data_IF_448913858534
#
_entry.id   IF_448913858534
#
_cell.length_a   1.000
_cell.length_b   1.000
_cell.length_c   1.000
_cell.angle_alpha   90.00
_cell.angle_beta   90.00
_cell.angle_gamma   90.00
#
_symmetry.space_group_name_H-M   'P 1'
#
loop_
_entity.id
_entity.type
_entity.pdbx_description
1 polymer ?
#
# COMPACT_ATOMS: atom_id res chain seq x y z
N UNK A 1 6.48 -20.24 -52.69
CA UNK A 1 7.83 -19.39 -52.99
C UNK A 1 8.13 -18.26 -52.23
N UNK A 2 9.21 -18.11 -51.19
CA UNK A 2 9.93 -17.47 -50.51
C UNK A 2 10.59 -16.21 -51.21
N UNK A 3 10.26 -15.46 -51.14
CA UNK A 3 10.54 -14.47 -52.23
C UNK A 3 11.82 -13.66 -52.15
N UNK A 4 12.93 -13.92 -52.30
CA UNK A 4 14.29 -13.58 -52.15
C UNK A 4 14.28 -11.56 -51.91
N UNK A 5 14.55 -11.97 -50.55
CA UNK A 5 14.63 -10.14 -50.42
C UNK A 5 15.80 -9.44 -50.53
N UNK A 6 15.71 -7.94 -51.69
CA UNK A 6 16.77 -7.70 -52.47
C UNK A 6 17.78 -7.15 -51.15
N UNK A 7 19.45 -7.57 -52.09
CA UNK A 7 20.43 -7.51 -51.11
C UNK A 7 20.87 -5.77 -50.73
N UNK A 8 21.27 -5.76 -49.56
CA UNK A 8 21.33 -4.06 -49.41
C UNK A 8 22.56 -3.27 -50.18
N UNK A 9 22.12 -1.99 -50.87
CA UNK A 9 23.94 -1.65 -51.46
C UNK A 9 24.54 -1.37 -50.48
N UNK A 10 25.83 -1.55 -50.91
CA UNK A 10 27.22 -1.29 -50.70
C UNK A 10 26.97 0.07 -49.25
N UNK A 11 26.23 1.09 -49.74
CA UNK A 11 25.82 2.56 -49.56
C UNK A 11 25.04 2.50 -48.18
N UNK A 12 23.90 1.45 -48.42
CA UNK A 12 23.25 1.18 -47.31
C UNK A 12 23.91 0.45 -46.04
N UNK A 13 24.76 -0.32 -46.42
CA UNK A 13 25.18 -1.06 -44.92
C UNK A 13 26.63 -0.35 -44.80
N UNK A 14 27.49 0.77 -45.22
CA UNK A 14 28.18 1.55 -44.66
C UNK A 14 27.52 2.41 -44.20
N UNK A 15 26.62 3.35 -44.33
CA UNK A 15 25.11 4.04 -43.58
C UNK A 15 24.95 3.66 -42.32
N UNK A 16 24.40 1.89 -42.52
CA UNK A 16 24.25 1.50 -41.17
C UNK A 16 25.50 1.18 -40.39
N UNK A 17 26.56 0.95 -40.70
CA UNK A 17 27.44 0.76 -40.09
C UNK A 17 28.19 1.62 -38.95
N UNK A 18 28.37 2.65 -39.59
CA UNK A 18 28.58 4.63 -38.91
C UNK A 18 27.21 4.77 -37.60
N UNK A 19 26.04 4.15 -38.26
CA UNK A 19 25.27 4.65 -37.36
C UNK A 19 24.90 3.62 -35.78
N UNK A 20 25.92 2.19 -36.41
CA UNK A 20 26.38 1.71 -35.28
C UNK A 20 27.29 1.93 -34.46
N UNK A 21 28.32 2.21 -35.27
CA UNK A 21 29.46 2.89 -34.53
C UNK A 21 29.14 4.34 -33.88
N UNK A 22 28.43 5.45 -33.90
CA UNK A 22 27.82 6.54 -33.00
C UNK A 22 27.14 6.13 -31.95
N UNK A 23 26.42 5.14 -32.59
CA UNK A 23 25.50 4.33 -31.36
C UNK A 23 26.13 4.00 -30.29
N UNK A 24 27.10 3.17 -29.80
CA UNK A 24 28.32 2.61 -29.02
C UNK A 24 28.66 3.82 -28.70
N UNK A 25 28.41 3.74 -26.99
CA UNK A 25 28.81 4.77 -25.93
C UNK A 25 30.49 4.20 -26.09
N UNK A 26 31.27 5.21 -27.03
CA UNK A 26 32.72 5.85 -26.70
C UNK A 26 33.12 4.72 -25.36
N UNK A 27 34.22 3.90 -25.35
CA UNK A 27 34.19 3.04 -23.80
C UNK A 27 34.76 3.78 -22.84
N UNK A 28 35.29 5.01 -23.08
CA UNK A 28 35.90 6.45 -22.05
C UNK A 28 34.50 6.81 -21.50
N UNK A 29 33.58 7.29 -21.99
CA UNK A 29 32.09 7.71 -21.63
C UNK A 29 31.57 7.03 -21.00
N UNK A 30 31.50 5.33 -21.57
CA UNK A 30 30.92 4.17 -20.62
C UNK A 30 31.66 3.80 -19.62
N UNK A 31 32.55 4.22 -19.43
CA UNK A 31 33.82 4.28 -17.96
C UNK A 31 33.59 4.91 -17.01
N UNK A 32 33.37 6.33 -17.40
CA UNK A 32 33.31 7.49 -16.80
C UNK A 32 31.80 7.11 -15.86
N UNK A 33 30.63 6.70 -16.70
CA UNK A 33 29.12 6.88 -16.12
C UNK A 33 29.06 5.98 -14.80
N UNK A 34 29.49 4.41 -15.41
CA UNK A 34 30.24 3.48 -14.06
C UNK A 34 30.66 4.13 -12.98
N UNK A 35 31.68 4.23 -13.09
CA UNK A 35 32.59 5.13 -12.04
C UNK A 35 32.06 6.07 -11.39
N UNK A 36 30.92 7.17 -11.97
CA UNK A 36 29.83 8.14 -11.24
C UNK A 36 29.19 7.40 -10.36
N UNK A 37 27.97 6.52 -10.86
CA UNK A 37 27.12 5.39 -10.26
C UNK A 37 28.16 4.51 -9.30
N UNK A 38 28.98 4.13 -9.40
CA UNK A 38 29.71 3.05 -8.37
C UNK A 38 30.02 4.60 -7.10
N UNK A 39 30.36 5.99 -7.88
CA UNK A 39 30.97 6.67 -5.86
C UNK A 39 29.12 7.14 -5.45
N UNK A 40 28.21 7.33 -6.56
CA UNK A 40 26.97 7.86 -5.74
C UNK A 40 26.05 6.35 -4.95
N UNK A 41 26.46 5.35 -5.69
CA UNK A 41 26.05 3.88 -4.60
C UNK A 41 26.98 3.94 -3.35
N UNK A 42 28.11 4.79 -3.37
CA UNK A 42 28.95 4.11 -1.94
C UNK A 42 28.32 5.33 -1.23
N UNK A 43 28.24 6.50 -1.90
CA UNK A 43 27.81 7.36 -0.89
C UNK A 43 26.53 7.55 -0.65
N UNK A 44 25.78 6.29 -0.95
CA UNK A 44 24.17 6.21 -0.39
C UNK A 44 24.16 5.11 0.71
N UNK A 45 25.74 4.34 0.41
CA UNK A 45 25.23 2.65 1.56
C UNK A 45 26.16 3.69 3.10
N UNK A 46 26.98 4.84 2.54
CA UNK A 46 27.79 5.83 4.00
C UNK A 46 26.30 6.45 4.58
N UNK A 47 25.59 7.17 3.46
CA UNK A 47 24.31 7.78 4.63
C UNK A 47 23.39 6.32 5.34
N UNK A 48 23.11 5.57 4.71
CA UNK A 48 22.51 4.65 5.40
C UNK A 48 23.17 4.18 6.61
N UNK A 49 24.27 3.66 6.24
CA UNK A 49 25.25 3.76 8.00
C UNK A 49 25.07 4.35 8.97
N UNK A 50 25.38 5.53 8.38
CA UNK A 50 25.27 6.85 9.78
C UNK A 50 24.07 7.20 9.94
N UNK A 51 22.48 6.74 9.15
CA UNK A 51 20.95 6.72 9.80
C UNK A 51 21.11 5.85 10.57
N UNK A 52 21.02 4.34 10.47
CA UNK A 52 21.38 3.23 11.21
C UNK A 52 22.15 3.35 12.61
N UNK A 53 23.40 4.25 13.10
CA UNK A 53 24.02 4.85 13.60
C UNK A 53 23.36 5.81 14.49
N UNK A 54 22.76 6.81 13.92
CA UNK A 54 21.82 8.09 14.64
C UNK A 54 20.21 7.08 15.14
N UNK A 55 19.64 6.08 14.74
CA UNK A 55 18.84 5.63 15.57
C UNK A 55 19.08 4.41 16.62
N UNK A 56 20.43 4.09 16.05
CA UNK A 56 20.80 2.72 17.09
C UNK A 56 21.11 3.70 18.59
N UNK A 57 21.89 5.21 18.44
CA UNK A 57 21.83 6.00 19.97
C UNK A 57 21.10 6.47 20.11
N UNK A 58 19.51 7.18 19.38
CA UNK A 58 18.57 7.46 19.73
C UNK A 58 17.81 6.83 20.80
N UNK A 59 17.75 4.91 20.24
CA UNK A 59 17.08 3.83 20.83
C UNK A 59 18.12 3.80 22.59
N UNK A 60 19.32 3.75 22.54
CA UNK A 60 20.09 3.60 23.64
C UNK A 60 19.37 4.68 24.28
N UNK A 61 19.61 6.34 24.35
CA UNK A 61 19.54 7.35 24.96
C UNK A 61 18.10 7.08 25.63
N UNK A 62 17.04 6.73 24.58
CA UNK A 62 15.46 6.41 24.91
C UNK A 62 15.57 5.08 26.16
N UNK A 63 16.34 4.40 26.18
CA UNK A 63 16.45 3.00 26.90
C UNK A 63 17.03 3.71 28.47
N UNK A 64 18.07 4.52 28.23
CA UNK A 64 18.76 5.28 29.36
C UNK A 64 18.05 6.39 30.17
N UNK A 65 16.93 6.59 29.81
CA UNK A 65 15.83 7.71 29.94
C UNK A 65 15.00 7.15 30.95
N UNK A 66 14.75 5.93 30.86
CA UNK A 66 13.77 4.95 31.15
C UNK A 66 13.90 4.64 32.13
N UNK A 67 15.44 4.39 31.97
CA UNK A 67 15.67 3.20 33.42
C UNK A 67 16.07 4.96 34.77
N UNK A 68 16.16 5.95 34.31
CA UNK A 68 16.58 6.59 35.48
C UNK A 68 15.00 7.58 36.22
N UNK A 69 13.85 6.85 35.40
CA UNK A 69 12.57 7.15 35.91
C UNK A 69 11.51 6.49 36.22
N UNK A 70 12.41 5.36 37.26
CA UNK A 70 11.74 4.45 37.72
C UNK A 70 12.21 4.14 39.14
N UNK A 71 12.33 5.20 39.92
CA UNK A 71 12.72 5.04 41.19
C UNK A 71 11.99 5.37 42.27
N UNK A 72 10.42 6.34 41.96
CA UNK A 72 9.24 6.82 42.41
C UNK A 72 8.01 6.83 42.20
N UNK A 73 8.17 5.33 42.38
CA UNK A 73 6.38 4.52 41.69
C UNK A 73 5.69 3.98 42.99
N UNK A 74 5.34 4.35 44.07
CA UNK A 74 4.46 3.23 44.96
C UNK A 74 3.81 2.47 44.31
N UNK A 75 3.43 1.28 44.89
CA UNK A 75 2.72 -0.18 44.10
C UNK A 75 1.79 0.15 44.23
N UNK A 76 0.82 1.21 44.39
CA UNK A 76 -0.74 1.16 44.62
C UNK A 76 -1.64 1.67 43.48
N UNK A 77 -1.16 1.99 42.25
CA UNK A 77 -1.57 2.60 40.94
C UNK A 77 -1.45 1.90 39.63
N UNK A 78 -0.93 0.57 39.55
CA UNK A 78 -0.71 0.11 38.32
C UNK A 78 -1.23 -0.51 37.43
N UNK A 79 -2.82 -1.31 38.49
CA UNK A 79 -3.72 -2.06 37.34
C UNK A 79 -4.73 -0.72 37.25
N UNK A 80 -5.05 -0.11 37.07
CA UNK A 80 -6.08 1.25 36.60
C UNK A 80 -5.41 1.84 35.18
N UNK A 81 -3.83 2.28 35.54
CA UNK A 81 -3.31 3.04 34.10
C UNK A 81 -3.40 2.45 32.81
N UNK A 82 -2.89 1.05 32.78
CA UNK A 82 -2.94 0.37 31.40
C UNK A 82 -4.48 0.82 30.64
N UNK A 83 -5.39 0.82 31.40
CA UNK A 83 -6.66 0.81 30.79
C UNK A 83 -7.10 2.58 29.89
N UNK A 84 -6.46 3.34 30.22
CA UNK A 84 -6.81 4.41 29.69
C UNK A 84 -5.95 5.56 28.68
N UNK A 85 -5.32 5.15 27.74
CA UNK A 85 -4.43 5.69 26.91
C UNK A 85 -4.13 4.75 25.83
N UNK A 86 -5.01 4.42 25.20
CA UNK A 86 -5.14 4.66 23.74
C UNK A 86 -6.36 5.00 23.50
N UNK A 87 -6.41 6.36 22.99
CA UNK A 87 -7.42 7.40 22.11
C UNK A 87 -8.24 6.53 21.32
N UNK A 88 -9.26 5.77 21.46
CA UNK A 88 -9.74 4.88 20.77
C UNK A 88 -10.12 5.70 19.11
N UNK A 89 -9.34 4.95 18.75
CA UNK A 89 -9.37 5.00 17.03
C UNK A 89 -11.03 4.16 16.91
N UNK A 90 -11.52 5.10 16.14
CA UNK A 90 -12.79 4.52 15.95
C UNK A 90 -12.70 3.54 15.26
N UNK A 91 -13.09 2.35 15.91
CA UNK A 91 -13.00 0.72 14.95
C UNK A 91 -15.10 0.24 14.61
N UNK A 92 -15.25 1.24 13.29
CA UNK A 92 -16.46 0.51 13.22
C UNK A 92 -16.12 0.79 12.11
N UNK A 93 -17.52 0.70 11.14
CA UNK A 93 -17.72 0.78 9.81
C UNK A 93 -18.76 1.65 9.59
N UNK A 94 -17.61 2.66 8.77
CA UNK A 94 -18.72 4.18 8.50
C UNK A 94 -20.26 3.95 8.08
N UNK A 95 -20.56 3.04 7.61
CA UNK A 95 -21.68 3.08 6.84
C UNK A 95 -22.83 2.45 7.89
N UNK A 96 -22.73 1.24 8.51
CA UNK A 96 -23.36 0.73 9.36
C UNK A 96 -23.27 1.18 10.49
N UNK A 97 -22.08 1.46 11.05
CA UNK A 97 -21.67 1.92 12.64
C UNK A 97 -21.61 0.73 13.51
N UNK A 98 -21.10 -0.78 12.78
CA UNK A 98 -21.09 -1.78 13.44
C UNK A 98 -19.51 -1.69 14.04
N UNK A 99 -19.21 -2.56 15.04
CA UNK A 99 -18.09 -2.71 15.39
C UNK A 99 -17.59 -3.53 14.47
N UNK A 100 -16.21 -3.03 14.39
CA UNK A 100 -15.05 -3.89 13.31
C UNK A 100 -14.42 -5.39 14.03
N UNK A 101 -14.15 -5.46 15.21
CA UNK A 101 -14.30 -6.65 16.08
C UNK A 101 -15.23 -7.60 15.48
N UNK A 102 -16.50 -6.85 16.17
CA UNK A 102 -18.19 -7.95 15.89
C UNK A 102 -18.08 -8.30 14.67
N UNK A 103 -17.73 -7.43 13.43
CA UNK A 103 -17.57 -7.73 12.25
C UNK A 103 -16.69 -9.03 11.81
N UNK A 104 -15.54 -8.85 12.36
CA UNK A 104 -14.56 -9.90 11.96
C UNK A 104 -15.13 -11.21 12.48
N UNK A 105 -15.55 -10.91 13.95
CA UNK A 105 -15.91 -12.41 14.25
C UNK A 105 -17.46 -13.07 13.76
N UNK A 106 -18.39 -12.46 12.99
CA UNK A 106 -18.96 -13.08 12.33
C UNK A 106 -18.47 -13.51 11.14
N UNK A 107 -17.99 -12.79 10.29
CA UNK A 107 -17.16 -13.42 9.12
C UNK A 107 -16.13 -14.50 9.51
N UNK A 108 -15.58 -14.97 10.60
CA UNK A 108 -14.85 -16.21 11.13
C UNK A 108 -16.58 -17.44 11.53
N UNK A 109 -17.60 -16.78 12.26
CA UNK A 109 -18.15 -17.61 12.39
C UNK A 109 -18.83 -18.32 11.06
N UNK A 110 -19.45 -16.62 9.78
CA UNK A 110 -19.66 -17.74 8.71
C UNK A 110 -18.79 -18.65 7.83
N UNK A 111 -17.45 -18.59 8.02
CA UNK A 111 -16.27 -19.29 7.32
C UNK A 111 -16.52 -18.42 5.71
N UNK A 112 -16.17 -16.71 6.06
CA UNK A 112 -16.21 -15.86 5.06
C UNK A 112 -14.98 -15.31 5.26
N UNK A 113 -14.30 -14.62 3.73
CA UNK A 113 -13.72 -13.66 4.27
C UNK A 113 -11.49 -13.97 4.70
N UNK A 114 -11.60 -15.14 4.31
CA UNK A 114 -10.24 -16.13 4.30
C UNK A 114 -9.53 -15.38 5.77
N UNK A 115 -8.13 -15.95 6.00
CA UNK A 115 -7.66 -16.31 7.44
C UNK A 115 -8.14 -15.05 8.70
N UNK A 116 -9.11 -15.61 9.59
CA UNK A 116 -9.44 -14.59 10.56
C UNK A 116 -10.65 -13.36 10.21
N UNK A 117 -11.23 -13.87 9.06
CA UNK A 117 -12.07 -13.15 7.99
C UNK A 117 -11.65 -11.85 7.61
N UNK A 118 -10.59 -11.68 8.14
CA UNK A 118 -9.35 -10.27 7.33
C UNK A 118 -10.61 -9.64 5.82
N UNK A 119 -10.65 -10.59 4.59
CA UNK A 119 -11.18 -10.08 3.83
C UNK A 119 -12.89 -9.07 3.78
N UNK A 120 -13.04 -9.27 5.33
CA UNK A 120 -14.69 -8.59 5.41
C UNK A 120 -14.43 -7.07 5.18
N UNK A 121 -13.31 -6.52 5.26
CA UNK A 121 -13.30 -5.20 5.48
C UNK A 121 -12.56 -4.35 4.57
N UNK A 122 -13.28 -3.32 3.70
CA UNK A 122 -12.71 -2.53 2.94
C UNK A 122 -12.01 -1.28 3.55
N UNK A 123 -10.77 -0.51 3.24
CA UNK A 123 -10.23 0.51 3.78
C UNK A 123 -10.16 1.09 2.48
N UNK A 124 -10.29 2.19 2.44
CA UNK A 124 -9.73 3.74 1.79
C UNK A 124 -8.18 3.83 0.82
N UNK A 125 -7.61 3.68 0.25
CA UNK A 125 -6.65 3.75 -0.47
C UNK A 125 -6.26 5.12 -0.10
N UNK A 126 -6.35 6.15 0.35
CA UNK A 126 -5.67 7.08 1.18
C UNK A 126 -5.18 7.16 2.37
N UNK A 127 -3.78 7.19 2.47
CA UNK A 127 -3.29 6.66 4.09
C UNK A 127 -3.52 7.64 5.00
N UNK A 128 -4.09 8.69 4.81
CA UNK A 128 -4.46 9.52 5.83
C UNK A 128 -5.98 9.75 6.03
N UNK A 129 -6.63 9.00 5.43
CA UNK A 129 -8.12 8.67 5.23
C UNK A 129 -8.53 8.00 6.91
N UNK A 130 -8.18 7.18 6.66
CA UNK A 130 -8.03 5.73 7.81
C UNK A 130 -9.79 5.23 8.05
N UNK A 131 -10.81 5.45 6.89
CA UNK A 131 -11.95 5.49 6.92
C UNK A 131 -12.06 4.05 6.80
N UNK A 132 -12.60 2.99 7.20
CA UNK A 132 -12.96 1.61 7.61
C UNK A 132 -14.48 1.20 7.16
N UNK A 133 -14.83 0.05 6.00
CA UNK A 133 -16.22 -0.05 5.61
C UNK A 133 -16.32 -1.43 5.77
N UNK A 134 -17.53 -2.29 6.43
CA UNK A 134 -17.42 -3.68 5.86
C UNK A 134 -17.68 -3.56 4.45
N UNK A 135 -17.06 -5.01 3.86
CA UNK A 135 -17.24 -5.06 2.19
C UNK A 135 -18.72 -5.11 1.59
N UNK A 136 -19.58 -5.62 2.02
CA UNK A 136 -20.89 -5.82 2.15
C UNK A 136 -22.04 -4.20 1.88
N UNK A 137 -21.15 -3.37 2.77
CA UNK A 137 -21.48 -1.96 2.96
C UNK A 137 -20.90 -1.42 1.79
N UNK A 138 -19.87 -1.27 1.54
CA UNK A 138 -18.90 -0.87 0.55
C UNK A 138 -19.31 -1.02 -1.20
N UNK A 139 -20.21 -2.26 -1.18
CA UNK A 139 -20.51 -2.75 -2.35
C UNK A 139 -21.95 -2.13 -2.77
N UNK A 140 -23.15 -2.34 -1.75
CA UNK A 140 -23.97 -1.48 -1.61
C UNK A 140 -24.12 -0.71 -1.68
N UNK A 141 -22.93 0.33 -1.21
CA UNK A 141 -23.04 1.70 -1.58
C UNK A 141 -22.34 1.82 -2.70
N UNK A 142 -21.48 1.56 -4.23
CA UNK A 142 -21.41 1.61 -5.30
C UNK A 142 -22.27 1.01 -6.62
N UNK A 143 -23.34 -0.52 -5.94
CA UNK A 143 -24.29 -1.43 -6.10
C UNK A 143 -25.42 -0.64 -5.70
N UNK A 144 -26.51 0.44 -5.69
CA UNK A 144 -27.81 0.22 -5.16
C UNK A 144 -28.69 -0.39 -5.73
N UNK A 145 -29.57 -1.39 -5.33
CA UNK A 145 -30.34 -2.19 -6.22
C UNK A 145 -31.75 -1.98 -6.64
N UNK A 146 -31.66 -0.69 -7.12
CA UNK A 146 -32.39 -0.13 -7.98
C UNK A 146 -33.34 0.80 -6.96
N UNK A 147 -34.30 2.25 -7.83
CA UNK A 147 -34.11 2.97 -8.38
C UNK A 147 -33.74 3.97 -7.38
N UNK A 148 -32.80 5.66 -8.29
CA UNK A 148 -31.91 6.02 -7.31
C UNK A 148 -32.58 7.62 -6.88
N UNK A 149 -33.23 7.77 -5.70
CA UNK A 149 -33.83 9.30 -5.03
C UNK A 149 -32.55 9.85 -4.62
N UNK A 150 -31.54 8.87 -4.61
CA UNK A 150 -29.76 9.61 -3.94
C UNK A 150 -28.98 9.55 -4.56
N UNK A 151 -28.41 10.15 -5.56
CA UNK A 151 -27.28 10.08 -6.51
C UNK A 151 -26.50 9.09 -7.38
N UNK A 152 -26.59 9.12 -8.26
CA UNK A 152 -25.75 8.50 -9.10
C UNK A 152 -24.43 8.50 -9.32
N UNK A 153 -24.05 7.30 -8.96
CA UNK A 153 -22.15 7.37 -8.96
C UNK A 153 -21.65 7.81 -8.16
N UNK A 154 -21.66 8.14 -6.74
CA UNK A 154 -20.53 8.52 -5.61
C UNK A 154 -19.81 6.89 -5.60
N UNK A 155 -19.06 6.78 -6.40
CA UNK A 155 -17.97 5.71 -6.36
C UNK A 155 -16.94 6.13 -5.58
N UNK A 156 -16.74 7.46 -4.77
CA UNK A 156 -15.94 8.34 -3.90
C UNK A 156 -15.86 7.96 -2.63
N UNK A 157 -15.12 7.50 -1.77
CA UNK A 157 -14.58 7.77 -0.33
C UNK A 157 -15.98 8.54 0.37
N UNK A 158 -17.00 8.59 1.46
CA UNK A 158 -18.14 9.45 1.97
C UNK A 158 -16.80 10.18 2.78
N UNK A 159 -15.53 10.06 3.49
CA UNK A 159 -15.21 10.65 4.09
C UNK A 159 -14.01 11.61 3.48
N UNK A 160 -13.38 11.00 2.45
CA UNK A 160 -12.04 11.77 2.09
C UNK A 160 -12.69 12.54 0.40
N UNK A 161 -13.85 12.02 -0.24
CA UNK A 161 -14.09 12.31 -1.32
C UNK A 161 -12.93 11.60 -2.54
N UNK A 162 -11.78 10.72 -2.07
CA UNK A 162 -11.44 9.99 -2.80
C UNK A 162 -12.23 8.86 -4.07
N UNK A 163 -11.91 8.61 -5.29
CA UNK A 163 -12.61 7.69 -5.90
C UNK A 163 -11.34 6.39 -5.30
N UNK A 164 -12.65 5.41 -5.02
CA UNK A 164 -12.73 4.30 -5.20
C UNK A 164 -11.68 3.16 -6.33
N UNK A 165 -11.11 2.32 -6.24
CA UNK A 165 -11.03 1.57 -6.96
C UNK A 165 -11.56 0.35 -6.72
N UNK A 166 -12.97 0.67 -8.24
CA UNK A 166 -14.00 -0.29 -8.39
C UNK A 166 -13.08 -1.83 -8.42
N UNK A 167 -12.70 -1.95 -9.06
CA UNK A 167 -11.63 -2.93 -9.72
C UNK A 167 -11.35 -3.60 -8.30
N UNK A 168 -10.50 -3.16 -7.74
CA UNK A 168 -9.67 -3.48 -6.60
C UNK A 168 -10.88 -4.18 -5.40
N UNK A 169 -12.31 -3.44 -5.43
CA UNK A 169 -13.11 -3.29 -4.16
C UNK A 169 -13.73 -4.80 -4.50
N UNK A 170 -14.34 -5.00 -6.12
CA UNK A 170 -15.12 -6.05 -6.67
C UNK A 170 -13.87 -7.73 -6.43
N UNK A 171 -12.82 -7.32 -6.68
CA UNK A 171 -11.84 -8.32 -6.85
C UNK A 171 -11.97 -8.83 -5.12
N UNK A 172 -12.20 -8.13 -4.29
CA UNK A 172 -12.00 -8.53 -3.06
C UNK A 172 -13.02 -8.75 -2.60
N UNK A 173 -14.43 -8.20 -2.71
CA UNK A 173 -15.79 -8.82 -2.77
C UNK A 173 -15.81 -10.56 -3.35
N UNK A 174 -15.58 -10.66 -4.41
CA UNK A 174 -15.41 -12.00 -4.91
C UNK A 174 -14.79 -12.64 -4.09
N UNK A 175 -13.67 -12.66 -3.36
CA UNK A 175 -12.55 -12.74 -2.96
C UNK A 175 -13.13 -13.56 -1.50
N UNK A 176 -14.47 -12.10 -1.03
CA UNK A 176 -14.85 -12.75 0.40
C UNK A 176 -15.69 -13.00 0.34
N UNK A 177 -16.86 -13.53 -0.88
CA UNK A 177 -18.34 -14.16 -0.94
C UNK A 177 -18.41 -13.90 -2.37
N UNK A 178 -18.55 -14.92 -3.33
CA UNK A 178 -18.70 -15.23 -4.62
C UNK A 178 -20.56 -14.78 -5.31
N UNK A 179 -21.10 -15.26 -3.94
CA UNK A 179 -22.47 -14.93 -3.82
C UNK A 179 -23.04 -13.42 -4.52
N UNK A 180 -21.67 -12.70 -3.65
CA UNK A 180 -22.16 -10.98 -3.48
C UNK A 180 -22.18 -9.80 -4.67
N UNK A 181 -21.68 -10.59 -5.77
CA UNK A 181 -21.78 -9.63 -7.16
C UNK A 181 -22.03 -11.29 -8.08
N UNK A 182 -22.93 -11.78 -7.66
CA UNK A 182 -23.53 -12.72 -8.80
C UNK A 182 -24.83 -12.38 -9.10
N UNK A 183 -25.44 -11.67 -8.61
CA UNK A 183 -26.72 -11.07 -8.61
C UNK A 183 -27.00 -9.65 -9.10
N UNK A 184 -26.81 -9.57 -10.86
CA UNK A 184 -26.62 -8.50 -11.86
C UNK A 184 -26.43 -8.83 -12.65
#
# INVERSE_FOLDING_TARGET
MPGKSPRPSRAAKSRAIRRIDKAIPKEKKYQRRRKKEDKERKALRERYRQSAKYTKGKREAEQEHRLMDDDSATEEEEDKARTKKEESIPFECIICSDEIPDILQRAVQEGKGGVDGGLVLWSCDLRDCGALFCISCAVRYISPPLPPVIHPGQTTCPVCRREWDLERLREQARAYDPTLMSEG
#
